data_IF_007272453750
#
_entry.id   IF_007272453750
#
_cell.length_a   1.000
_cell.length_b   1.000
_cell.length_c   1.000
_cell.angle_alpha   90.00
_cell.angle_beta   90.00
_cell.angle_gamma   90.00
#
_symmetry.space_group_name_H-M   'P 1'
#
loop_
_entity.id
_entity.type
_entity.pdbx_description
1 polymer ?
#
# COMPACT_ATOMS: atom_id res chain seq x y z
N UNK A 1 2.99 -25.81 -20.99
CA UNK A 1 2.64 -24.57 -20.27
C UNK A 1 3.62 -23.36 -21.60
N UNK A 2 3.37 -22.57 -21.89
CA UNK A 2 4.76 -21.88 -23.25
C UNK A 2 4.92 -20.33 -22.97
N UNK A 3 5.65 -19.84 -23.37
CA UNK A 3 6.02 -18.23 -23.34
C UNK A 3 4.81 -17.56 -23.31
N UNK A 4 3.55 -18.09 -24.37
CA UNK A 4 2.99 -16.66 -24.07
C UNK A 4 1.85 -17.38 -22.84
N UNK A 5 1.72 -18.15 -22.46
CA UNK A 5 1.14 -18.78 -21.23
C UNK A 5 1.45 -17.81 -19.50
N UNK A 6 2.62 -17.72 -19.67
CA UNK A 6 3.99 -16.87 -18.68
C UNK A 6 3.71 -15.66 -18.98
N UNK A 7 4.04 -14.93 -20.02
CA UNK A 7 3.04 -13.69 -20.28
C UNK A 7 2.07 -13.44 -19.65
N UNK A 8 1.12 -14.03 -19.96
CA UNK A 8 -0.58 -13.78 -19.76
C UNK A 8 -0.56 -13.94 -17.97
N UNK A 9 -0.09 -14.79 -17.45
CA UNK A 9 0.01 -14.97 -15.85
C UNK A 9 0.69 -13.53 -15.30
N UNK A 10 1.61 -13.21 -16.04
CA UNK A 10 2.23 -12.09 -15.17
C UNK A 10 1.98 -10.63 -15.42
N UNK A 11 1.11 -10.58 -16.53
CA UNK A 11 0.24 -9.27 -16.88
C UNK A 11 -0.94 -9.92 -15.90
N UNK A 12 -1.76 -10.52 -15.90
CA UNK A 12 -2.84 -10.77 -14.62
C UNK A 12 -2.14 -10.54 -13.80
N UNK A 13 -1.29 -10.74 -13.12
CA UNK A 13 -0.55 -10.49 -11.91
C UNK A 13 -0.10 -9.34 -11.66
N UNK A 14 0.61 -8.35 -12.67
CA UNK A 14 0.54 -6.77 -12.77
C UNK A 14 -1.39 -5.87 -12.47
N UNK A 15 -1.63 -6.59 -12.97
CA UNK A 15 -3.06 -6.05 -13.39
C UNK A 15 -3.98 -5.97 -11.58
N UNK A 16 -3.82 -7.48 -11.18
CA UNK A 16 -4.03 -7.58 -9.58
C UNK A 16 -3.17 -6.97 -9.05
N UNK A 17 -2.00 -6.49 -8.72
CA UNK A 17 -0.84 -5.84 -7.79
C UNK A 17 -1.53 -4.00 -8.69
N UNK A 18 -1.93 -4.13 -9.43
CA UNK A 18 -2.74 -2.20 -9.57
C UNK A 18 -3.90 -1.85 -8.90
N UNK A 19 -4.80 -3.35 -9.04
CA UNK A 19 -5.79 -3.06 -8.38
C UNK A 19 -5.54 -3.02 -6.85
N UNK A 20 -5.06 -3.76 -6.32
CA UNK A 20 -4.53 -3.90 -4.85
C UNK A 20 -3.73 -2.53 -4.28
N UNK A 21 -2.97 -1.88 -5.30
CA UNK A 21 -2.34 -0.53 -5.17
C UNK A 21 -3.68 0.59 -4.94
N UNK A 22 -4.97 0.35 -5.95
CA UNK A 22 -5.70 1.19 -5.79
C UNK A 22 -6.64 0.67 -4.45
N UNK A 23 -6.88 -0.40 -4.12
CA UNK A 23 -7.74 -0.31 -2.94
C UNK A 23 -7.17 0.00 -1.77
N UNK A 24 -5.37 -0.44 -1.70
CA UNK A 24 -4.91 0.19 -0.26
C UNK A 24 -4.88 1.25 -0.75
N UNK A 25 -4.38 2.36 -1.74
CA UNK A 25 -4.55 3.89 -1.56
C UNK A 25 -5.92 4.13 -0.96
N UNK A 26 -7.21 3.90 -1.29
CA UNK A 26 -8.54 3.58 -0.58
C UNK A 26 -8.59 3.95 0.42
N UNK A 27 -8.02 3.01 1.41
CA UNK A 27 -7.80 2.16 3.03
C UNK A 27 -6.60 3.39 3.57
N UNK A 28 -5.99 3.83 2.50
CA UNK A 28 -4.86 5.11 2.91
C UNK A 28 -5.69 6.38 3.61
N UNK A 29 -6.17 6.36 2.57
CA UNK A 29 -6.72 7.88 2.68
C UNK A 29 -7.78 7.81 3.72
N UNK A 30 -8.73 7.08 4.08
CA UNK A 30 -9.40 6.86 5.23
C UNK A 30 -8.71 6.44 6.50
N UNK A 31 -7.39 6.20 6.51
CA UNK A 31 -6.67 5.61 7.67
C UNK A 31 -6.02 7.42 8.10
N UNK A 32 -5.83 8.24 7.21
CA UNK A 32 -4.70 9.79 7.31
C UNK A 32 -6.26 10.27 7.93
N UNK A 33 -7.26 10.42 7.04
CA UNK A 33 -8.55 11.47 8.04
C UNK A 33 -9.14 10.82 9.06
N UNK A 34 -8.85 9.59 9.57
CA UNK A 34 -8.77 9.15 10.91
C UNK A 34 -7.78 9.56 12.08
N UNK A 35 -6.66 9.54 11.28
CA UNK A 35 -5.06 10.29 11.83
C UNK A 35 -5.66 11.79 12.25
N UNK A 36 -6.12 12.75 11.09
CA UNK A 36 -6.43 13.77 11.21
C UNK A 36 -7.17 14.09 12.25
N UNK A 37 -8.43 13.90 12.24
CA UNK A 37 -9.28 13.99 13.50
C UNK A 37 -9.06 13.73 14.54
N UNK A 38 -8.10 12.60 14.59
CA UNK A 38 -7.48 12.16 16.20
C UNK A 38 -7.09 13.30 16.48
N UNK A 39 -5.70 13.35 15.59
CA UNK A 39 -4.73 14.82 16.04
C UNK A 39 -5.46 16.24 16.48
N UNK A 40 -7.08 16.40 15.60
CA UNK A 40 -7.66 17.49 15.61
C UNK A 40 -8.30 17.96 17.02
N UNK A 41 -9.21 16.29 17.67
CA UNK A 41 -9.84 16.47 18.57
C UNK A 41 -8.95 15.95 19.70
N UNK A 42 -7.99 15.80 19.87
CA UNK A 42 -6.94 15.29 21.09
C UNK A 42 -5.56 15.84 21.23
N UNK A 43 -4.80 16.60 20.39
CA UNK A 43 -3.51 17.04 20.30
C UNK A 43 -2.89 17.68 21.20
N UNK A 44 -3.53 18.13 22.03
CA UNK A 44 -3.43 18.71 23.38
C UNK A 44 -3.24 18.13 24.76
N UNK A 45 -4.06 16.52 24.64
CA UNK A 45 -3.90 15.42 25.44
C UNK A 45 -2.71 14.69 25.83
N UNK A 46 -2.52 15.11 26.35
CA UNK A 46 -1.18 14.03 27.48
C UNK A 46 -1.65 12.79 28.14
N UNK A 47 -2.83 12.00 28.01
CA UNK A 47 -3.18 11.29 28.46
C UNK A 47 -2.30 10.12 27.00
N UNK A 48 -1.64 9.07 28.80
CA UNK A 48 -1.04 8.22 27.75
C UNK A 48 -1.42 7.09 26.61
N UNK A 49 -3.28 7.03 27.13
CA UNK A 49 -4.25 6.48 25.94
C UNK A 49 -3.95 7.11 24.48
N UNK A 50 -3.80 8.31 24.58
CA UNK A 50 -4.16 8.97 23.23
C UNK A 50 -2.56 8.78 22.38
N UNK A 51 -1.49 9.34 23.18
CA UNK A 51 -0.31 9.41 22.64
C UNK A 51 0.07 7.74 22.19
N UNK A 52 -0.43 6.69 23.00
CA UNK A 52 -0.34 5.44 22.28
C UNK A 52 -1.00 5.09 21.12
N UNK A 53 -2.16 5.66 20.87
CA UNK A 53 -3.17 5.78 19.58
C UNK A 53 -2.25 6.04 18.81
N UNK A 54 -2.08 7.85 18.92
CA UNK A 54 -1.11 8.44 17.47
C UNK A 54 0.39 7.45 17.32
N UNK A 55 0.95 6.85 18.18
CA UNK A 55 1.66 6.16 17.57
C UNK A 55 1.13 4.64 16.90
N UNK A 56 -0.09 3.97 17.37
CA UNK A 56 -0.24 3.05 16.62
C UNK A 56 -0.79 3.60 14.91
N UNK A 57 -1.95 4.53 14.95
CA UNK A 57 -1.79 5.26 13.81
C UNK A 57 -1.11 6.09 12.45
N UNK A 58 0.67 6.26 13.07
CA UNK A 58 1.79 6.50 12.38
C UNK A 58 2.34 4.96 11.98
N UNK A 59 2.51 4.01 13.04
CA UNK A 59 2.83 2.75 12.40
C UNK A 59 2.31 2.47 11.29
N UNK A 60 0.52 2.59 11.40
CA UNK A 60 -0.22 1.60 10.29
C UNK A 60 0.11 2.81 8.98
N UNK A 61 0.10 4.29 9.12
CA UNK A 61 0.42 4.62 8.19
C UNK A 61 1.93 4.22 7.41
N UNK A 62 2.71 3.94 8.02
CA UNK A 62 4.11 3.35 7.80
C UNK A 62 4.03 2.35 7.13
N UNK A 63 3.59 1.37 7.53
CA UNK A 63 3.13 0.04 6.86
C UNK A 63 2.85 -0.06 5.60
N UNK A 64 1.91 0.88 5.28
CA UNK A 64 1.05 1.42 4.30
C UNK A 64 1.81 1.76 3.37
N UNK A 65 2.51 2.40 3.47
CA UNK A 65 3.53 3.20 2.62
C UNK A 65 4.85 2.21 2.35
N UNK A 66 4.68 0.86 3.23
CA UNK A 66 6.29 0.09 2.96
C UNK A 66 4.70 -1.07 1.54
N UNK A 67 3.96 -1.42 2.09
CA UNK A 67 3.35 -2.42 1.13
C UNK A 67 3.31 -1.67 -0.43
N UNK A 68 2.43 -0.62 -0.63
CA UNK A 68 2.67 -0.10 -1.64
C UNK A 68 3.93 0.45 -2.36
N UNK A 69 4.84 0.84 -1.90
CA UNK A 69 6.34 0.70 -2.24
C UNK A 69 6.93 -0.99 -2.48
N UNK A 70 6.39 -2.03 -1.92
CA UNK A 70 6.58 -3.24 -2.46
C UNK A 70 6.00 -3.65 -3.13
N UNK A 71 4.58 -3.20 -3.42
CA UNK A 71 3.65 -3.59 -4.61
C UNK A 71 4.30 -3.13 -6.31
N UNK A 72 4.71 -1.82 -6.24
CA UNK A 72 5.37 -1.15 -6.98
C UNK A 72 6.67 -1.61 -7.56
N UNK A 73 7.38 -2.13 -6.83
CA UNK A 73 9.08 -2.59 -6.89
C UNK A 73 8.94 -4.10 -7.44
N UNK A 74 7.40 -4.67 -7.27
CA UNK A 74 7.15 -6.24 -7.70
C UNK A 74 6.85 -5.48 -9.05
N UNK A 75 5.82 -5.01 -9.19
CA UNK A 75 5.50 -4.60 -10.42
C UNK A 75 6.35 -4.40 -11.67
N UNK A 76 7.41 -3.43 -10.92
CA UNK A 76 8.38 -3.11 -11.97
C UNK A 76 9.08 -4.03 -12.57
N UNK A 77 9.56 -4.87 -11.71
CA UNK A 77 10.34 -6.40 -11.90
C UNK A 77 9.81 -7.17 -12.45
N UNK A 78 8.13 -7.64 -12.74
CA UNK A 78 7.73 -7.83 -13.65
C UNK A 78 7.42 -7.34 -14.98
N UNK A 79 7.25 -6.52 -14.91
CA UNK A 79 7.31 -5.90 -16.52
C UNK A 79 8.92 -5.70 -17.09
N UNK A 80 9.60 -5.34 -16.32
CA UNK A 80 10.58 -6.00 -16.87
C UNK A 80 11.38 -7.28 -17.36
N UNK A 81 10.66 -8.04 -16.63
CA UNK A 81 10.79 -9.45 -17.18
C UNK A 81 9.77 -9.78 -18.44
N UNK A 82 8.95 -9.12 -18.35
CA UNK A 82 7.65 -9.09 -19.54
C UNK A 82 8.61 -8.58 -21.17
N UNK A 83 9.16 -7.62 -20.85
CA UNK A 83 10.32 -6.60 -21.88
C UNK A 83 11.44 -7.65 -22.34
N UNK A 84 12.09 -8.75 -21.67
CA UNK A 84 12.83 -9.39 -21.97
C UNK A 84 12.30 -10.62 -22.57
N UNK A 85 10.95 -11.12 -22.33
CA UNK A 85 10.20 -12.22 -23.19
C UNK A 85 9.78 -12.07 -24.64
N UNK A 86 9.97 -10.63 -24.85
CA UNK A 86 9.35 -10.05 -25.85
C UNK A 86 7.77 -10.13 -26.15
#
# INVERSE_FOLDING_TARGET
MSIEDAKAAIRKGIEASERAKSTIRDADSHGRLAHTLALSTAHDSRHKAVERGFDCLREAEHEVDLVLRRIEVSTDAANRYLGILG
#
